data_IF_437714488256
#
_entry.id   IF_437714488256
#
_cell.length_a   1.000
_cell.length_b   1.000
_cell.length_c   1.000
_cell.angle_alpha   90.00
_cell.angle_beta   90.00
_cell.angle_gamma   90.00
#
_symmetry.space_group_name_H-M   'P 1'
#
loop_
_entity.id
_entity.type
_entity.pdbx_description
1 polymer ?
#
# COMPACT_ATOMS: atom_id res chain seq x y z
N UNK A 1 -8.96 -49.74 -27.01
CA UNK A 1 -7.98 -49.27 -25.69
C UNK A 1 -8.89 -47.82 -24.93
N UNK A 2 -8.95 -48.18 -23.55
CA UNK A 2 -9.90 -47.16 -22.92
C UNK A 2 -8.75 -46.04 -22.47
N UNK A 3 -8.60 -44.88 -22.87
CA UNK A 3 -7.71 -43.82 -22.79
C UNK A 3 -8.06 -43.40 -21.11
N UNK A 4 -7.89 -43.84 -19.88
CA UNK A 4 -7.87 -43.68 -19.01
C UNK A 4 -7.54 -42.61 -18.01
N UNK A 5 -6.05 -42.30 -18.63
CA UNK A 5 -5.07 -41.33 -18.22
C UNK A 5 -4.92 -39.94 -18.64
N UNK A 6 -6.08 -40.20 -19.61
CA UNK A 6 -6.22 -38.70 -19.86
C UNK A 6 -6.98 -37.46 -19.48
N UNK A 7 -7.83 -37.67 -18.61
CA UNK A 7 -8.73 -36.89 -17.23
C UNK A 7 -7.34 -37.15 -16.27
N UNK A 8 -6.84 -37.79 -15.81
CA UNK A 8 -5.57 -37.63 -15.08
C UNK A 8 -4.58 -36.09 -15.09
N UNK A 9 -4.37 -36.58 -16.91
CA UNK A 9 -3.08 -35.53 -17.34
C UNK A 9 -3.39 -34.21 -17.05
N UNK A 10 -5.23 -34.42 -17.59
CA UNK A 10 -5.94 -33.17 -17.46
C UNK A 10 -6.03 -32.08 -16.18
N UNK A 11 -6.13 -32.71 -15.07
CA UNK A 11 -6.16 -32.50 -13.71
C UNK A 11 -4.55 -32.18 -13.37
N UNK A 12 -4.03 -32.61 -13.38
CA UNK A 12 -2.49 -32.37 -13.17
C UNK A 12 -1.97 -31.28 -13.58
N UNK A 13 -2.18 -31.10 -14.95
CA UNK A 13 -2.04 -29.94 -15.78
C UNK A 13 -2.71 -28.98 -14.74
N UNK A 14 -3.45 -28.64 -14.61
CA UNK A 14 -4.69 -27.03 -14.25
C UNK A 14 -4.45 -27.39 -12.40
N UNK A 15 -3.53 -27.93 -12.06
CA UNK A 15 -2.79 -27.83 -10.55
C UNK A 15 -1.71 -26.83 -10.76
N UNK A 16 -1.26 -26.26 -11.73
CA UNK A 16 0.17 -26.02 -12.32
C UNK A 16 0.03 -24.25 -12.12
N UNK A 17 -1.11 -23.96 -12.92
CA UNK A 17 -2.14 -22.57 -12.76
C UNK A 17 -1.79 -21.63 -11.94
N UNK A 18 -0.54 -20.76 -11.73
CA UNK A 18 -0.51 -19.55 -11.07
C UNK A 18 -1.00 -18.20 -12.14
N UNK A 19 -1.87 -17.42 -11.06
CA UNK A 19 -2.18 -16.39 -12.11
C UNK A 19 -2.07 -15.06 -10.95
N UNK A 20 -1.93 -14.00 -11.87
CA UNK A 20 -2.08 -12.57 -11.38
C UNK A 20 -3.17 -12.24 -11.50
N UNK A 21 -3.13 -11.07 -10.26
CA UNK A 21 -4.50 -10.52 -9.39
C UNK A 21 -4.82 -9.68 -10.30
N UNK A 22 -5.70 -9.46 -11.16
CA UNK A 22 -6.13 -8.46 -11.38
C UNK A 22 -7.47 -7.78 -10.62
N UNK A 23 -7.60 -6.31 -10.37
CA UNK A 23 -8.75 -5.79 -10.25
C UNK A 23 -9.51 -4.68 -10.64
N UNK A 24 -10.35 -5.13 -11.87
CA UNK A 24 -11.20 -3.92 -12.66
C UNK A 24 -10.06 -3.87 -13.94
N UNK A 25 -8.98 -5.32 -14.09
CA UNK A 25 -8.68 -5.66 -15.51
C UNK A 25 -8.39 -6.98 -15.45
N UNK A 26 -8.49 -7.46 -16.65
CA UNK A 26 -8.24 -8.76 -17.43
C UNK A 26 -6.92 -9.32 -17.83
N UNK A 27 -6.42 -8.38 -18.32
CA UNK A 27 -4.69 -8.55 -18.28
C UNK A 27 -4.05 -7.99 -17.81
N UNK A 28 -3.62 -8.15 -16.29
CA UNK A 28 -2.88 -7.64 -15.63
C UNK A 28 -1.33 -7.26 -16.56
N UNK A 29 -0.23 -6.50 -16.14
CA UNK A 29 0.78 -6.40 -16.31
C UNK A 29 1.87 -7.32 -15.63
N UNK A 30 1.96 -8.37 -16.51
CA UNK A 30 3.43 -9.31 -16.26
C UNK A 30 4.45 -8.90 -15.21
N UNK A 31 4.17 -7.77 -14.94
CA UNK A 31 5.38 -7.76 -13.56
C UNK A 31 4.76 -7.45 -12.23
N UNK A 32 3.65 -7.17 -12.20
CA UNK A 32 2.89 -6.84 -11.06
C UNK A 32 1.70 -7.90 -10.74
N UNK A 33 2.19 -9.29 -9.38
CA UNK A 33 1.60 -9.26 -8.79
C UNK A 33 -0.21 -9.40 -8.53
N UNK A 34 -0.13 -8.20 -8.08
CA UNK A 34 -1.84 -7.44 -8.05
C UNK A 34 -1.69 -6.22 -8.71
N UNK A 35 -2.30 -5.90 -9.64
CA UNK A 35 -2.72 -4.98 -10.65
C UNK A 35 -4.14 -4.16 -10.37
N UNK A 36 -4.73 -3.40 -9.45
CA UNK A 36 -5.90 -2.50 -9.36
C UNK A 36 -6.15 -1.49 -10.38
N UNK A 37 -7.10 -1.46 -11.46
CA UNK A 37 -7.54 -0.42 -12.23
C UNK A 37 -8.68 -0.34 -11.99
N UNK A 38 -9.77 0.97 -12.40
CA UNK A 38 -11.19 1.43 -12.30
C UNK A 38 -11.93 1.62 -13.41
N UNK A 39 -12.64 0.91 -14.15
CA UNK A 39 -13.62 1.23 -15.05
C UNK A 39 -14.45 2.31 -14.89
N UNK A 40 -14.96 2.84 -13.61
CA UNK A 40 -16.08 3.74 -13.36
C UNK A 40 -15.04 5.25 -13.44
N UNK A 41 -15.58 5.95 -14.16
CA UNK A 41 -14.66 7.45 -14.46
C UNK A 41 -16.07 8.12 -14.08
N UNK A 42 -15.82 9.48 -13.00
CA UNK A 42 -16.67 10.68 -12.67
C UNK A 42 -16.74 11.69 -14.15
N UNK A 43 -17.20 12.16 -13.95
CA UNK A 43 -17.81 12.89 -15.08
C UNK A 43 -16.51 14.17 -15.92
N UNK A 44 -15.25 13.84 -15.41
CA UNK A 44 -14.17 14.59 -15.85
C UNK A 44 -12.81 13.72 -16.43
N UNK A 45 -13.82 12.44 -15.65
CA UNK A 45 -12.55 11.34 -16.83
C UNK A 45 -11.64 10.32 -15.44
N UNK A 46 -11.90 10.93 -14.18
CA UNK A 46 -11.08 10.57 -13.28
C UNK A 46 -11.80 9.56 -12.71
N UNK A 47 -10.50 8.52 -12.17
CA UNK A 47 -11.12 7.42 -11.30
C UNK A 47 -11.66 7.57 -9.98
N UNK A 48 -12.88 6.54 -9.90
CA UNK A 48 -13.81 6.94 -9.11
C UNK A 48 -13.89 6.08 -7.66
N UNK A 49 -12.86 5.32 -7.76
CA UNK A 49 -12.25 4.06 -6.62
C UNK A 49 -10.85 3.79 -5.94
N UNK A 50 -10.23 3.00 -5.14
CA UNK A 50 -8.87 3.55 -4.69
C UNK A 50 -9.23 1.83 -3.87
N UNK A 51 -7.95 1.61 -3.16
CA UNK A 51 -7.41 0.67 -2.33
C UNK A 51 -7.59 0.98 -0.78
N UNK A 52 -8.44 0.26 -0.20
CA UNK A 52 -8.83 0.23 1.21
C UNK A 52 -7.77 -0.54 2.29
N UNK A 53 -6.58 0.44 2.54
CA UNK A 53 -5.35 -0.34 3.13
C UNK A 53 -6.07 -0.97 4.76
N UNK A 54 -6.07 -1.96 5.83
CA UNK A 54 -6.05 -2.22 6.60
C UNK A 54 -5.92 -1.36 7.88
N UNK A 55 -7.23 -1.10 8.19
CA UNK A 55 -7.11 0.09 9.55
C UNK A 55 -6.96 -1.02 10.88
N UNK A 56 -5.38 0.07 11.48
CA UNK A 56 -5.36 -0.90 12.77
C UNK A 56 -4.88 -0.08 13.68
N UNK A 57 -5.43 -0.41 14.98
CA UNK A 57 -5.48 0.65 16.07
C UNK A 57 -3.83 0.14 16.67
N UNK A 58 -2.46 1.02 16.09
CA UNK A 58 -1.34 0.92 16.89
C UNK A 58 -1.26 1.45 18.10
N UNK A 59 -0.43 0.74 19.07
CA UNK A 59 -0.10 1.41 20.30
C UNK A 59 1.39 2.22 20.94
N UNK A 60 2.18 1.58 19.74
CA UNK A 60 3.38 2.15 19.57
C UNK A 60 4.56 2.15 18.25
N UNK A 61 5.49 2.56 17.96
CA UNK A 61 6.18 2.51 16.92
C UNK A 61 6.66 1.38 17.03
N UNK A 62 7.19 1.09 18.36
CA UNK A 62 8.53 -0.09 18.53
C UNK A 62 8.04 -1.58 18.57
N UNK A 63 6.24 -1.14 18.53
CA UNK A 63 5.94 -2.65 19.03
C UNK A 63 4.83 -3.26 17.92
N UNK A 64 5.58 -4.64 17.45
CA UNK A 64 4.94 -4.99 16.34
C UNK A 64 3.43 -5.28 16.15
N UNK A 65 2.82 -5.27 17.67
CA UNK A 65 1.28 -6.06 17.80
C UNK A 65 0.81 -4.43 17.70
N UNK A 66 -0.93 -4.83 16.76
CA UNK A 66 -1.44 -5.64 17.20
C UNK A 66 -1.22 -7.18 16.27
N UNK A 67 -0.50 -6.51 14.96
CA UNK A 67 -0.36 -7.81 14.00
C UNK A 67 0.29 -8.72 15.00
N UNK A 68 0.15 -9.99 14.54
CA UNK A 68 0.85 -11.27 14.63
C UNK A 68 1.15 -11.99 13.64
N UNK A 69 2.13 -13.26 14.12
CA UNK A 69 3.24 -13.74 13.06
C UNK A 69 4.65 -12.97 13.27
N UNK A 70 5.12 -13.83 11.44
CA UNK A 70 6.62 -13.43 11.29
C UNK A 70 6.42 -12.00 10.92
N UNK A 71 7.26 -11.04 11.39
CA UNK A 71 7.44 -9.47 11.09
C UNK A 71 7.99 -9.43 9.79
N UNK A 72 7.31 -8.97 8.89
CA UNK A 72 6.95 -8.59 7.18
C UNK A 72 7.51 -7.14 6.78
N UNK A 73 8.44 -6.73 6.59
CA UNK A 73 9.54 -5.71 6.07
C UNK A 73 8.12 -5.20 4.99
N UNK A 74 8.05 -3.89 4.89
CA UNK A 74 6.86 -3.07 3.65
C UNK A 74 5.60 -3.85 3.80
N UNK A 75 5.05 -4.17 5.19
CA UNK A 75 4.21 -4.42 5.49
C UNK A 75 3.16 -3.06 5.61
N UNK A 76 2.32 -2.19 5.10
CA UNK A 76 1.74 -1.39 4.83
C UNK A 76 -0.23 -1.22 6.14
N UNK A 77 -0.12 -0.44 6.76
CA UNK A 77 -1.09 -0.37 7.51
C UNK A 77 -1.90 1.22 7.61
N UNK A 78 -3.22 1.21 8.03
CA UNK A 78 -3.55 2.63 8.38
C UNK A 78 -3.78 3.11 9.56
N UNK A 79 -3.19 3.84 10.73
CA UNK A 79 -3.18 3.60 11.98
C UNK A 79 -4.66 4.76 12.37
N UNK A 80 -5.52 4.18 12.96
CA UNK A 80 -6.72 4.76 13.41
C UNK A 80 -6.94 5.87 14.38
N UNK A 81 -6.02 5.49 15.56
CA UNK A 81 -6.23 6.72 16.71
C UNK A 81 -4.66 7.34 17.18
N UNK A 82 -4.47 8.45 17.65
CA UNK A 82 -3.77 9.04 18.23
C UNK A 82 -3.39 8.31 19.36
N UNK A 83 -1.70 7.48 19.62
CA UNK A 83 -1.80 6.55 20.90
C UNK A 83 -0.02 6.62 21.28
N UNK A 84 0.41 7.20 22.23
CA UNK A 84 1.49 7.28 22.70
C UNK A 84 2.04 8.22 21.58
N UNK A 85 3.39 7.39 20.89
CA UNK A 85 3.72 8.45 19.41
C UNK A 85 3.23 8.12 18.25
N UNK A 86 2.15 7.20 18.32
CA UNK A 86 1.33 7.11 16.87
C UNK A 86 0.61 8.39 16.68
N UNK A 87 0.69 8.89 15.52
CA UNK A 87 -0.50 10.03 15.13
C UNK A 87 -1.61 9.05 13.94
N UNK A 88 -2.63 9.72 13.52
CA UNK A 88 -3.47 8.93 12.61
C UNK A 88 -2.73 8.95 11.24
N UNK A 89 -2.38 7.86 10.34
CA UNK A 89 -2.25 8.13 9.23
C UNK A 89 -1.65 6.25 8.78
N UNK A 90 -0.97 6.39 7.32
CA UNK A 90 -0.19 5.68 7.01
C UNK A 90 1.05 4.91 7.41
N UNK A 91 1.06 3.82 7.78
CA UNK A 91 2.79 3.24 8.68
C UNK A 91 3.16 1.94 7.85
N UNK A 92 4.28 1.47 7.85
CA UNK A 92 4.80 0.63 6.98
C UNK A 92 5.78 -0.16 7.95
N UNK A 93 5.87 -1.60 7.89
CA UNK A 93 6.83 -1.65 9.30
C UNK A 93 8.38 -2.04 8.33
N UNK A 94 9.54 -1.69 9.08
CA UNK A 94 10.69 -1.67 8.38
C UNK A 94 11.94 -1.76 10.06
N UNK A 95 12.80 -2.77 9.58
CA UNK A 95 13.73 -2.63 10.63
C UNK A 95 13.18 -2.26 12.26
N UNK A 96 12.26 -3.45 12.55
CA UNK A 96 11.85 -3.59 13.95
C UNK A 96 11.33 -2.20 14.11
N UNK A 97 10.12 -1.66 13.40
CA UNK A 97 9.62 -0.04 13.46
C UNK A 97 8.41 0.21 12.54
N UNK A 98 7.57 0.62 13.36
CA UNK A 98 6.44 1.38 11.85
C UNK A 98 6.88 2.63 11.85
N UNK A 99 7.07 3.08 10.91
CA UNK A 99 7.41 4.54 9.78
C UNK A 99 6.52 5.27 9.67
N UNK A 100 6.38 6.02 9.49
CA UNK A 100 5.05 6.42 9.17
C UNK A 100 5.44 7.59 7.69
N UNK A 101 4.32 7.03 6.87
CA UNK A 101 4.72 8.17 5.37
C UNK A 101 4.43 9.71 5.97
N UNK A 102 5.11 10.03 5.75
CA UNK A 102 5.05 11.60 6.10
C UNK A 102 4.14 12.40 5.02
N UNK A 103 3.37 13.42 5.74
CA UNK A 103 2.70 14.36 4.70
C UNK A 103 2.95 15.43 5.24
N UNK A 104 2.79 16.76 3.82
CA UNK A 104 3.69 18.19 3.92
C UNK A 104 3.17 18.74 5.19
N UNK A 105 2.34 18.33 5.81
CA UNK A 105 1.99 19.24 7.31
C UNK A 105 2.75 18.51 8.38
N UNK A 106 3.95 17.46 8.21
CA UNK A 106 4.69 16.42 9.22
C UNK A 106 6.19 17.08 8.60
N UNK A 107 5.87 17.92 7.90
CA UNK A 107 7.66 18.78 7.23
C UNK A 107 7.52 19.95 8.62
N UNK A 108 8.28 20.02 9.37
CA UNK A 108 8.88 20.82 9.74
C UNK A 108 9.50 22.01 8.93
N UNK A 109 9.13 23.39 8.63
CA UNK A 109 9.69 24.37 8.03
C UNK A 109 11.31 24.08 6.88
N UNK A 110 10.83 23.68 5.75
CA UNK A 110 11.22 23.92 4.73
C UNK A 110 12.70 24.67 4.88
N UNK A 111 14.47 23.84 4.86
CA UNK A 111 15.10 24.98 4.44
C UNK A 111 15.38 25.96 3.35
N UNK A 112 15.24 26.65 3.84
CA UNK A 112 15.42 27.82 2.82
C UNK A 112 16.05 27.67 2.17
N UNK A 113 16.36 27.33 0.75
CA UNK A 113 16.75 26.80 -0.94
C UNK A 113 17.06 25.56 -1.05
N UNK A 114 16.62 24.32 -0.26
CA UNK A 114 16.64 23.55 -0.67
C UNK A 114 15.39 23.04 -1.69
N UNK A 115 15.64 22.58 -2.95
CA UNK A 115 15.19 22.27 -4.20
C UNK A 115 14.41 20.64 -3.92
N UNK A 116 13.53 20.67 -2.71
CA UNK A 116 12.55 19.66 -2.38
C UNK A 116 11.52 19.53 -1.48
N UNK A 117 11.84 20.19 -0.28
CA UNK A 117 11.39 20.17 0.69
C UNK A 117 9.53 20.39 0.48
N UNK A 118 8.24 19.82 1.05
CA UNK A 118 7.33 19.85 1.65
C UNK A 118 7.37 20.91 2.73
N UNK A 119 6.62 22.32 2.43
CA UNK A 119 6.93 23.21 3.31
C UNK A 119 6.20 24.88 2.20
N UNK A 120 5.32 25.74 2.60
CA UNK A 120 5.33 26.58 1.97
C UNK A 120 6.53 27.64 2.34
N UNK A 121 7.03 28.16 1.07
CA UNK A 121 8.33 29.06 1.33
C UNK A 121 7.53 30.03 1.89
N UNK A 122 8.08 30.79 3.40
CA UNK A 122 7.47 31.86 3.62
C UNK A 122 8.62 33.18 3.22
N UNK A 123 7.88 33.72 1.90
CA UNK A 123 8.84 34.68 1.65
C UNK A 123 8.47 35.76 2.40
N UNK A 124 9.02 35.79 3.50
CA UNK A 124 9.14 37.65 4.40
C UNK A 124 9.03 39.00 3.39
N UNK A 125 8.13 39.33 3.51
CA UNK A 125 7.40 40.67 2.54
C UNK A 125 9.57 41.70 3.46
N UNK A 126 9.72 42.09 1.94
CA UNK A 126 10.77 43.53 2.66
C UNK A 126 9.74 44.61 2.57
N UNK A 127 10.05 45.10 4.15
CA UNK A 127 9.42 46.70 3.59
C UNK A 127 10.23 47.43 2.89
#
# INVERSE_FOLDING_TARGET
MKNRLLPLFFVLGAYSAYSQVGIGTKNPNSSAQLEITTTESDKYGGSTKGLLIPRVRLTSTVIYAPITGAEANSLLVFATEAIGDITPGYYFWLDHKWNRLGTSSDGKDGITGGTGAPGTVITKGCF
#
